data_IF_688084203913
#
_entry.id   IF_688084203913
#
_cell.length_a   1.000
_cell.length_b   1.000
_cell.length_c   1.000
_cell.angle_alpha   90.00
_cell.angle_beta   90.00
_cell.angle_gamma   90.00
#
_symmetry.space_group_name_H-M   'P 1'
#
loop_
_entity.id
_entity.type
_entity.pdbx_description
1 polymer ?
#
# COMPACT_ATOMS: atom_id res chain seq x y z
N UNK A 1 10.05 -24.51 -11.44
CA UNK A 1 11.31 -24.05 -11.14
C UNK A 1 11.62 -22.65 -10.23
N UNK A 2 10.61 -21.90 -10.66
CA UNK A 2 10.61 -20.22 -10.16
C UNK A 2 9.77 -20.60 -8.78
N UNK A 3 9.21 -21.30 -8.35
CA UNK A 3 8.09 -20.98 -6.67
C UNK A 3 9.25 -21.43 -5.76
N UNK A 4 10.25 -22.37 -5.74
CA UNK A 4 11.38 -22.26 -5.03
C UNK A 4 12.28 -21.58 -3.99
N UNK A 5 12.63 -20.36 -5.41
CA UNK A 5 13.84 -19.65 -5.65
C UNK A 5 14.98 -20.37 -5.55
N UNK A 6 15.31 -21.49 -5.94
CA UNK A 6 16.54 -22.33 -5.68
C UNK A 6 16.22 -23.38 -3.98
N UNK A 7 15.07 -23.44 -3.18
CA UNK A 7 15.21 -24.00 -1.84
C UNK A 7 14.60 -25.21 -2.42
N UNK A 8 15.30 -26.56 -1.76
CA UNK A 8 14.97 -27.65 -1.49
C UNK A 8 13.40 -28.16 -1.38
N UNK A 9 12.89 -27.53 -0.08
CA UNK A 9 11.53 -27.45 -0.36
C UNK A 9 10.32 -26.15 -0.54
N UNK A 10 9.09 -26.05 -0.41
CA UNK A 10 8.78 -24.60 -0.54
C UNK A 10 8.21 -24.48 1.35
N UNK A 11 8.63 -23.07 1.41
CA UNK A 11 8.39 -22.69 2.51
C UNK A 11 7.05 -21.47 2.43
N UNK A 12 6.92 -21.22 3.94
CA UNK A 12 5.61 -20.15 3.83
C UNK A 12 5.62 -18.90 2.84
N UNK A 13 6.59 -17.95 3.02
CA UNK A 13 7.40 -17.19 2.12
C UNK A 13 7.52 -17.78 0.95
N UNK A 14 7.75 -18.63 0.40
CA UNK A 14 7.56 -18.98 -1.32
C UNK A 14 5.96 -18.96 -1.55
N UNK A 15 5.25 -19.31 -1.23
CA UNK A 15 3.49 -19.30 -0.70
C UNK A 15 3.02 -18.04 -0.86
N UNK A 16 3.15 -16.98 0.22
CA UNK A 16 3.27 -15.69 0.34
C UNK A 16 3.69 -14.51 -0.90
N UNK A 17 4.88 -14.84 -1.21
CA UNK A 17 5.19 -13.87 -2.20
C UNK A 17 4.80 -14.45 -3.83
N UNK A 18 4.18 -15.71 -4.11
CA UNK A 18 3.30 -15.90 -4.78
C UNK A 18 2.03 -15.42 -5.18
N UNK A 19 1.12 -15.46 -3.31
CA UNK A 19 0.15 -14.48 -3.61
C UNK A 19 0.24 -13.07 -3.45
N UNK A 20 0.89 -12.34 -3.39
CA UNK A 20 1.40 -10.88 -3.47
C UNK A 20 2.16 -10.70 -5.12
N UNK A 21 2.59 -11.38 -5.50
CA UNK A 21 2.42 -11.41 -6.82
C UNK A 21 1.44 -11.65 -7.49
N UNK A 22 0.42 -12.58 -7.41
CA UNK A 22 -1.06 -12.90 -8.00
C UNK A 22 -1.71 -11.65 -8.04
N UNK A 23 -1.86 -10.92 -6.52
CA UNK A 23 -2.61 -10.04 -6.27
C UNK A 23 -2.40 -8.57 -6.99
N UNK A 24 -0.76 -8.33 -7.22
CA UNK A 24 -0.32 -7.23 -7.72
C UNK A 24 -0.75 -7.11 -9.47
N UNK A 25 -0.58 -8.72 -10.18
CA UNK A 25 -0.95 -8.86 -11.29
C UNK A 25 -2.53 -8.55 -11.51
N UNK A 26 -3.63 -9.67 -10.58
CA UNK A 26 -4.88 -8.69 -10.41
C UNK A 26 -5.27 -7.10 -10.49
N UNK A 27 -4.06 -6.67 -9.67
CA UNK A 27 -4.26 -5.16 -9.95
C UNK A 27 -4.11 -4.54 -11.32
N UNK A 28 -3.47 -5.01 -12.44
CA UNK A 28 -3.04 -4.49 -13.53
C UNK A 28 -1.33 -4.39 -13.22
N UNK A 29 -1.14 -4.17 -12.49
CA UNK A 29 0.63 -4.29 -12.57
C UNK A 29 1.34 -5.65 -12.62
N UNK A 30 2.18 -5.81 -13.73
CA UNK A 30 2.82 -7.10 -13.93
C UNK A 30 4.46 -6.82 -13.28
N UNK A 31 4.55 -7.68 -12.34
CA UNK A 31 5.63 -7.64 -11.61
C UNK A 31 6.94 -9.12 -12.45
N UNK A 32 7.86 -8.60 -13.07
CA UNK A 32 8.89 -9.55 -13.26
C UNK A 32 9.99 -9.15 -11.85
N UNK A 33 10.32 -10.26 -11.14
CA UNK A 33 11.67 -10.08 -10.41
C UNK A 33 12.64 -9.56 -10.40
N UNK A 34 12.89 -9.53 -12.42
CA UNK A 34 14.04 -8.62 -12.55
C UNK A 34 14.09 -7.23 -12.30
N UNK A 35 12.44 -6.81 -12.60
CA UNK A 35 11.91 -5.59 -12.81
C UNK A 35 12.05 -5.16 -11.54
N UNK A 36 11.47 -6.03 -10.10
CA UNK A 36 11.60 -5.34 -9.11
C UNK A 36 13.00 -5.43 -8.63
N UNK A 37 13.59 -6.12 -8.80
CA UNK A 37 15.76 -5.37 -8.62
C UNK A 37 15.88 -4.78 -9.21
N UNK A 38 15.66 -4.26 -10.72
CA UNK A 38 16.32 -3.05 -11.43
C UNK A 38 15.41 -1.68 -10.81
N UNK A 39 14.52 -1.67 -10.24
CA UNK A 39 13.67 -0.44 -9.52
C UNK A 39 14.42 -0.31 -8.39
N UNK A 40 14.65 -1.07 -7.25
CA UNK A 40 15.29 -1.34 -6.28
C UNK A 40 16.68 -0.76 -6.47
N UNK A 41 16.99 -1.10 -7.28
CA UNK A 41 18.73 -0.23 -7.71
C UNK A 41 18.61 0.83 -8.32
N UNK A 42 17.53 1.45 -8.72
CA UNK A 42 17.18 2.51 -9.68
C UNK A 42 17.02 3.91 -8.75
N UNK A 43 15.98 3.64 -7.80
CA UNK A 43 15.29 4.43 -6.63
C UNK A 43 16.45 4.72 -6.00
N UNK A 44 16.62 6.36 -6.18
CA UNK A 44 17.45 7.03 -5.33
C UNK A 44 17.44 6.58 -2.89
N UNK A 45 18.22 6.51 -2.66
CA UNK A 45 18.09 6.80 -1.29
C UNK A 45 17.24 7.94 -0.60
N UNK A 46 17.19 8.95 -1.16
CA UNK A 46 16.63 9.88 -0.49
C UNK A 46 14.53 9.60 -1.07
N UNK A 47 14.52 9.20 -1.99
CA UNK A 47 13.44 8.64 -2.92
C UNK A 47 12.61 7.41 -2.05
N UNK A 48 13.11 6.49 -1.65
CA UNK A 48 13.02 5.55 -0.78
C UNK A 48 12.95 5.49 0.36
N UNK A 49 13.41 6.64 0.96
CA UNK A 49 13.20 7.16 2.51
C UNK A 49 11.68 8.05 2.30
N UNK A 50 11.24 8.98 1.36
CA UNK A 50 10.54 9.49 1.00
C UNK A 50 9.04 8.41 1.37
N UNK A 51 9.15 7.61 0.07
CA UNK A 51 8.09 6.48 -0.16
C UNK A 51 7.74 5.66 1.17
N UNK A 52 8.79 5.15 2.35
CA UNK A 52 9.12 4.57 3.18
C UNK A 52 8.21 5.44 4.33
N UNK A 53 8.56 6.63 4.37
CA UNK A 53 7.96 7.58 5.41
C UNK A 53 5.97 7.79 4.81
N UNK A 54 5.75 7.71 3.52
CA UNK A 54 4.42 8.33 3.26
C UNK A 54 3.76 6.41 3.61
N UNK A 55 3.99 5.44 3.09
CA UNK A 55 3.60 3.93 3.30
C UNK A 55 3.13 3.99 4.81
N UNK A 56 4.62 4.35 5.66
CA UNK A 56 4.09 3.92 7.17
C UNK A 56 3.03 4.63 7.71
N UNK A 57 2.91 6.24 7.12
CA UNK A 57 1.67 6.79 7.32
C UNK A 57 0.35 6.65 7.56
N UNK A 58 0.15 5.52 6.27
CA UNK A 58 -1.06 4.75 6.23
C UNK A 58 -0.88 3.78 6.93
N UNK A 59 0.56 2.81 7.19
CA UNK A 59 -0.02 1.69 8.55
C UNK A 59 -0.02 2.21 9.08
N UNK A 60 0.41 2.89 10.06
CA UNK A 60 0.20 3.47 11.53
C UNK A 60 -1.13 3.80 11.84
N UNK A 61 -1.98 4.92 10.99
CA UNK A 61 -2.89 5.06 10.86
C UNK A 61 -3.70 3.97 10.90
N UNK A 62 -3.90 2.56 9.85
CA UNK A 62 -4.65 1.83 9.71
C UNK A 62 -4.31 0.89 10.96
N UNK A 63 -3.58 0.77 12.21
CA UNK A 63 -2.96 -0.58 12.83
C UNK A 63 -3.63 0.29 14.28
N UNK A 64 -3.66 2.12 13.82
CA UNK A 64 -4.72 2.77 15.54
C UNK A 64 -5.69 2.42 15.48
N UNK A 65 -6.19 1.76 14.34
CA UNK A 65 -7.60 1.69 13.92
C UNK A 65 -8.72 0.57 13.83
N UNK A 66 -9.15 0.22 15.31
CA UNK A 66 -9.35 -1.02 15.75
C UNK A 66 -10.27 -2.09 14.76
N UNK A 67 -11.48 -1.50 14.06
CA UNK A 67 -12.02 -2.35 12.79
C UNK A 67 -11.28 -1.82 11.30
N UNK A 68 -10.29 -1.23 11.42
CA UNK A 68 -9.82 -1.24 9.92
C UNK A 68 -8.82 -2.26 9.29
N UNK A 69 -8.83 -1.60 7.97
CA UNK A 69 -8.41 -3.36 7.39
C UNK A 69 -7.14 -3.91 7.74
N UNK A 70 -7.36 -5.08 7.14
CA UNK A 70 -5.69 -5.55 7.70
C UNK A 70 -4.47 -5.72 6.97
N UNK A 71 -2.97 -4.68 7.21
CA UNK A 71 -2.11 -5.02 6.44
C UNK A 71 -1.76 -5.89 5.83
N UNK A 72 -1.59 -5.80 4.55
CA UNK A 72 -0.91 -6.77 4.23
C UNK A 72 0.44 -6.94 3.70
N UNK A 73 0.59 -6.04 2.65
CA UNK A 73 2.10 -5.70 2.57
C UNK A 73 2.37 -4.26 1.77
N UNK A 74 3.73 -3.99 2.05
CA UNK A 74 4.04 -2.87 1.29
C UNK A 74 4.93 -2.80 0.74
N UNK A 75 5.24 -2.43 -1.03
CA UNK A 75 6.37 -2.79 -1.57
C UNK A 75 6.59 -1.67 -2.87
N UNK A 76 7.53 -1.26 -2.86
CA UNK A 76 7.92 -0.58 -4.69
C UNK A 76 7.86 -1.23 -5.77
N UNK A 77 7.48 0.11 -6.40
CA UNK A 77 6.86 -0.71 -7.64
C UNK A 77 7.39 -0.47 -9.20
N UNK A 78 8.18 -1.38 -9.75
CA UNK A 78 8.96 -1.17 -11.04
C UNK A 78 7.74 -0.41 -11.83
N UNK A 79 7.82 0.39 -12.91
CA UNK A 79 7.04 1.12 -13.96
C UNK A 79 7.25 2.78 -14.65
N UNK A 80 8.44 3.17 -14.09
CA UNK A 80 9.17 4.69 -14.44
C UNK A 80 8.67 5.77 -13.37
N UNK A 81 7.47 5.01 -12.63
CA UNK A 81 6.87 5.91 -11.53
C UNK A 81 7.28 6.30 -10.81
N UNK A 82 8.23 5.53 -9.94
CA UNK A 82 8.79 5.08 -8.80
C UNK A 82 8.04 5.38 -7.77
N UNK A 83 7.38 4.56 -7.64
CA UNK A 83 5.96 4.16 -6.28
C UNK A 83 6.29 3.71 -5.99
N UNK A 84 5.82 3.80 -4.05
CA UNK A 84 5.36 2.66 -3.53
C UNK A 84 3.47 2.23 -3.47
N UNK A 85 3.72 1.22 -3.05
CA UNK A 85 2.02 0.65 -2.51
C UNK A 85 1.76 0.13 -1.35
N UNK A 86 0.87 0.38 -0.69
CA UNK A 86 0.38 -0.46 0.89
C UNK A 86 -0.81 -0.96 0.29
N UNK A 87 -1.07 -2.41 0.58
CA UNK A 87 -2.54 -3.40 0.05
C UNK A 87 -2.83 -4.01 1.75
N UNK A 88 -3.88 -3.14 1.58
CA UNK A 88 -5.22 -3.72 2.97
C UNK A 88 -5.48 -4.86 2.27
N UNK A 89 -6.16 -6.16 3.00
CA UNK A 89 -7.26 -6.96 3.32
C UNK A 89 -8.65 -6.24 4.24
N UNK A 90 -9.99 -6.81 3.85
CA UNK A 90 -11.06 -6.15 4.23
C UNK A 90 -11.10 -6.99 5.49
N UNK A 91 -11.57 -6.59 6.55
CA UNK A 91 -12.02 -7.27 7.79
C UNK A 91 -13.09 -8.44 7.27
N UNK A 92 -13.93 -9.42 7.61
CA UNK A 92 -14.69 -10.15 7.48
C UNK A 92 -15.94 -9.36 7.99
N UNK A 93 -16.01 -8.69 8.95
CA UNK A 93 -16.86 -7.64 9.27
C UNK A 93 -17.29 -6.75 8.33
N UNK A 94 -16.53 -6.38 7.65
CA UNK A 94 -16.76 -5.30 6.50
C UNK A 94 -17.12 -6.34 5.11
N UNK A 95 -17.09 -7.13 5.32
CA UNK A 95 -17.54 -7.76 3.69
C UNK A 95 -19.08 -8.29 4.23
N UNK A 96 -19.51 -8.98 5.34
CA UNK A 96 -20.65 -9.66 5.64
C UNK A 96 -22.12 -8.73 5.64
N UNK A 97 -21.63 -7.31 5.55
CA UNK A 97 -23.15 -6.50 5.71
C UNK A 97 -23.42 -5.78 3.70
N UNK A 98 -22.96 -6.18 3.12
CA UNK A 98 -22.76 -5.10 1.41
C UNK A 98 -23.07 -3.65 1.93
N UNK A 99 -23.11 -3.48 3.16
CA UNK A 99 -23.12 -1.71 3.18
C UNK A 99 -21.60 -1.28 4.08
N UNK A 100 -20.93 0.08 4.06
CA UNK A 100 -20.34 0.24 4.43
C UNK A 100 -20.56 1.21 5.55
N UNK A 101 -20.54 1.17 7.10
CA UNK A 101 -20.27 2.37 7.80
C UNK A 101 -19.59 3.30 7.74
N UNK A 102 -20.71 4.70 8.19
CA UNK A 102 -19.74 6.19 8.15
C UNK A 102 -18.61 6.24 9.13
N UNK A 103 -18.50 5.18 10.13
CA UNK A 103 -17.27 5.15 11.11
C UNK A 103 -16.24 4.96 10.03
N UNK A 104 -16.57 3.70 9.29
CA UNK A 104 -15.36 2.88 8.51
C UNK A 104 -15.00 3.59 7.11
N UNK A 105 -15.68 4.63 6.59
CA UNK A 105 -15.58 5.70 5.34
C UNK A 105 -14.33 6.43 6.03
N UNK A 106 -14.88 7.00 7.05
CA UNK A 106 -13.87 7.97 7.72
C UNK A 106 -12.68 7.62 8.20
N UNK A 107 -13.04 6.19 8.86
CA UNK A 107 -11.50 5.75 8.63
C UNK A 107 -10.76 5.43 7.64
N UNK A 108 -11.69 5.09 6.42
CA UNK A 108 -11.08 5.28 4.84
C UNK A 108 -9.89 6.23 4.67
N UNK A 109 -10.98 7.35 4.75
CA UNK A 109 -10.30 9.17 4.65
C UNK A 109 -9.26 9.44 5.68
N UNK A 110 -8.93 9.36 6.74
CA UNK A 110 -8.08 9.57 7.89
C UNK A 110 -6.71 8.47 7.15
N UNK A 111 -6.88 7.25 6.84
CA UNK A 111 -6.17 6.20 6.47
C UNK A 111 -5.10 6.74 5.17
N UNK A 112 -6.17 7.30 4.20
CA UNK A 112 -5.82 7.90 3.50
C UNK A 112 -4.82 9.24 3.10
N UNK A 113 -5.74 9.82 3.92
CA UNK A 113 -4.25 11.28 4.64
C UNK A 113 -3.04 11.08 5.57
N UNK A 114 -3.05 9.56 5.98
CA UNK A 114 -1.61 9.14 6.16
C UNK A 114 -0.30 9.45 5.75
N UNK A 115 -0.22 8.64 4.68
CA UNK A 115 0.94 9.55 4.03
C UNK A 115 1.56 10.85 3.93
N UNK A 116 0.49 11.42 3.53
CA UNK A 116 0.48 13.21 3.35
C UNK A 116 1.22 13.49 4.59
N UNK A 117 0.21 13.43 5.84
CA UNK A 117 0.45 13.93 7.36
C UNK A 117 2.12 13.59 7.65
N UNK A 118 2.26 12.37 7.30
CA UNK A 118 3.61 11.33 7.61
C UNK A 118 5.02 12.50 7.10
N UNK A 119 4.68 12.02 5.59
CA UNK A 119 5.79 13.51 4.82
C UNK A 119 6.03 14.75 5.72
N UNK A 120 4.72 15.49 5.64
CA UNK A 120 4.64 16.93 6.34
C UNK A 120 5.26 16.74 7.93
N UNK A 121 4.89 15.79 8.46
CA UNK A 121 6.09 15.76 9.45
C UNK A 121 7.29 15.66 9.72
N UNK A 122 7.80 14.55 8.67
CA UNK A 122 9.13 14.46 8.59
C UNK A 122 10.10 15.19 7.97
N UNK A 123 9.43 15.87 6.98
CA UNK A 123 10.13 16.71 5.66
C UNK A 123 9.96 18.61 5.62
N UNK A 124 8.98 18.27 6.38
CA UNK A 124 7.84 19.71 6.55
C UNK A 124 6.96 20.40 5.35
N UNK A 125 6.81 21.61 4.79
CA UNK A 125 6.16 22.00 3.89
C UNK A 125 6.71 21.44 2.77
N UNK A 126 8.33 21.44 2.10
CA UNK A 126 8.27 20.90 1.36
C UNK A 126 7.96 19.56 0.54
N UNK A 127 7.14 19.15 0.56
CA UNK A 127 6.58 17.35 -0.25
C UNK A 127 6.12 17.65 -1.11
N UNK A 128 6.01 16.54 -2.14
CA UNK A 128 5.85 16.36 -3.37
C UNK A 128 4.80 16.13 -3.34
N UNK A 129 4.28 15.99 -4.74
CA UNK A 129 3.02 16.19 -5.71
C UNK A 129 2.89 14.79 -5.61
N UNK A 130 2.90 13.77 -4.91
CA UNK A 130 2.72 12.50 -4.74
C UNK A 130 1.25 12.65 -3.60
N UNK A 131 0.97 11.04 -3.63
CA UNK A 131 -0.13 10.86 -2.79
C UNK A 131 -1.20 11.01 -3.46
N UNK A 132 -1.83 11.11 -5.00
CA UNK A 132 -2.31 12.04 -5.78
C UNK A 132 -4.07 11.09 -5.61
N UNK A 133 -3.16 9.78 -5.81
CA UNK A 133 -4.16 8.55 -5.69
C UNK A 133 -5.30 8.19 -4.14
N UNK A 134 -4.43 9.05 -3.72
CA UNK A 134 -5.14 8.89 -1.99
C UNK A 134 -6.25 10.23 -1.81
N UNK A 135 -5.73 11.24 -2.66
CA UNK A 135 -6.47 12.39 -2.43
C UNK A 135 -7.66 12.23 -3.56
N UNK A 136 -7.72 11.22 -4.16
CA UNK A 136 -8.41 10.76 -5.29
C UNK A 136 -9.84 9.61 -4.54
N UNK A 137 -9.03 8.84 -3.34
CA UNK A 137 -9.85 7.93 -3.24
C UNK A 137 -10.53 8.63 -1.70
N UNK A 138 -10.04 9.19 -1.55
CA UNK A 138 -10.64 10.55 -0.19
C UNK A 138 -11.84 11.10 -0.70
N UNK A 139 -11.68 11.88 -2.12
CA UNK A 139 -12.71 12.71 -2.58
C UNK A 139 -14.13 11.62 -3.41
N UNK A 140 -13.46 10.13 -3.18
CA UNK A 140 -14.83 9.06 -3.63
C UNK A 140 -15.13 8.92 -2.57
N UNK A 141 -14.76 9.03 -1.17
CA UNK A 141 -15.32 8.85 -0.41
C UNK A 141 -16.39 9.68 0.22
N UNK A 142 -15.76 10.88 0.69
CA UNK A 142 -16.29 12.31 0.87
C UNK A 142 -17.68 12.30 0.29
N UNK A 143 -17.86 12.19 -0.84
CA UNK A 143 -19.20 11.95 -1.36
C UNK A 143 -20.13 11.36 -0.98
N UNK A 144 -19.51 10.33 -0.16
CA UNK A 144 -20.91 9.21 0.27
C UNK A 144 -20.92 9.48 1.83
N UNK A 145 -20.24 10.88 2.57
CA UNK A 145 -20.45 10.69 4.16
C UNK A 145 -21.30 12.24 4.12
N UNK A 146 -22.43 11.77 4.77
CA UNK A 146 -23.12 13.61 5.00
C UNK A 146 -22.43 14.98 5.53
#
# INVERSE_FOLDING_TARGET
>A
MQVRKGHSKIYQQDIIDVLDKQLLEGMGVLLTEEELQKCEKSVSFEKKRLLAVHEAGHILLAHLFPRFDWHAFSQLLPGGKETAITVFYPREEMLGHGSKTFSYLIMQMVVAHGGRCAERIIFGDDITDGGRDDLEKITKVSVLTP
#
